data_IF_385258598313
#
_entry.id   IF_385258598313
#
_cell.length_a   1.000
_cell.length_b   1.000
_cell.length_c   1.000
_cell.angle_alpha   90.00
_cell.angle_beta   90.00
_cell.angle_gamma   90.00
#
_symmetry.space_group_name_H-M   'P 1'
#
loop_
_entity.id
_entity.type
_entity.pdbx_description
1 polymer ?
#
# COMPACT_ATOMS: atom_id res chain seq x y z
N UNK A 1 -25.47 20.65 -0.87
CA UNK A 1 -24.37 20.30 -1.51
C UNK A 1 -25.10 20.47 -3.05
N UNK A 2 -24.18 20.50 -3.93
CA UNK A 2 -24.46 20.29 -5.34
C UNK A 2 -23.98 19.59 -6.12
N UNK A 3 -24.83 18.45 -6.72
CA UNK A 3 -25.08 17.46 -7.53
C UNK A 3 -23.37 17.27 -8.42
N UNK A 4 -22.91 18.72 -8.52
CA UNK A 4 -21.60 19.04 -9.35
C UNK A 4 -20.54 18.86 -8.30
N UNK A 5 -20.31 19.19 -7.05
CA UNK A 5 -19.35 18.82 -6.28
C UNK A 5 -19.30 17.14 -5.86
N UNK A 6 -20.39 16.73 -5.77
CA UNK A 6 -20.47 15.42 -5.87
C UNK A 6 -19.42 14.57 -7.00
N UNK A 7 -20.00 14.64 -7.89
CA UNK A 7 -19.45 14.28 -9.00
C UNK A 7 -18.25 14.38 -9.44
N UNK A 8 -17.51 15.78 -9.01
CA UNK A 8 -16.21 16.31 -9.06
C UNK A 8 -15.40 15.47 -7.95
N UNK A 9 -15.95 15.10 -6.86
CA UNK A 9 -15.16 14.51 -5.97
C UNK A 9 -14.82 13.02 -6.03
N UNK A 10 -16.10 12.32 -6.61
CA UNK A 10 -15.82 10.67 -6.84
C UNK A 10 -14.91 11.06 -8.33
N UNK A 11 -15.10 11.80 -9.07
CA UNK A 11 -13.90 11.85 -10.34
C UNK A 11 -12.58 12.03 -9.60
N UNK A 12 -12.62 12.72 -8.61
CA UNK A 12 -11.04 12.78 -7.99
C UNK A 12 -10.58 11.59 -7.33
N UNK A 13 -11.28 11.12 -6.50
CA UNK A 13 -11.10 9.77 -6.14
C UNK A 13 -10.68 8.43 -6.77
N UNK A 14 -11.06 8.56 -8.43
CA UNK A 14 -11.22 7.70 -9.27
C UNK A 14 -9.80 8.00 -10.02
N UNK A 15 -9.28 9.19 -10.04
CA UNK A 15 -8.19 9.39 -10.79
C UNK A 15 -6.83 9.61 -9.77
N UNK A 16 -7.13 10.10 -8.20
CA UNK A 16 -5.82 9.47 -7.36
C UNK A 16 -5.76 8.02 -7.26
N UNK A 17 -6.49 7.26 -7.11
CA UNK A 17 -6.73 5.81 -7.05
C UNK A 17 -5.79 5.34 -8.38
N UNK A 18 -6.50 5.54 -9.61
CA UNK A 18 -5.64 5.36 -10.84
C UNK A 18 -3.91 5.26 -10.55
N UNK A 19 -3.53 6.88 -10.15
CA UNK A 19 -2.51 7.44 -9.89
C UNK A 19 -1.46 6.56 -8.81
N UNK A 20 -2.40 6.08 -7.77
CA UNK A 20 -1.16 5.50 -7.21
C UNK A 20 -1.03 4.02 -7.50
N UNK A 21 -1.79 3.15 -8.32
CA UNK A 21 -2.02 2.39 -9.01
C UNK A 21 -0.68 2.46 -10.08
N UNK A 22 -0.42 3.64 -10.59
CA UNK A 22 0.87 4.56 -11.73
C UNK A 22 -0.03 3.71 -13.19
N UNK A 23 -1.32 4.21 -12.95
CA UNK A 23 -1.96 3.41 -14.82
C UNK A 23 -2.01 4.60 -15.05
N UNK A 24 -1.97 4.80 -16.40
CA UNK A 24 -2.06 5.82 -17.42
C UNK A 24 -3.54 5.29 -17.62
N UNK A 25 -4.43 6.67 -18.32
CA UNK A 25 -5.64 6.66 -18.74
C UNK A 25 -6.19 5.23 -19.56
N UNK A 26 -5.17 4.83 -20.15
CA UNK A 26 -5.43 4.06 -21.61
C UNK A 26 -5.38 2.38 -20.78
N UNK A 27 -4.35 2.60 -19.51
CA UNK A 27 -4.14 0.84 -18.76
C UNK A 27 -5.42 0.91 -18.26
N UNK A 28 -6.48 1.86 -17.59
CA UNK A 28 -7.60 2.11 -17.11
C UNK A 28 -8.87 1.45 -18.17
N UNK A 29 -8.79 2.06 -19.20
CA UNK A 29 -9.39 2.40 -20.26
C UNK A 29 -9.55 0.14 -20.65
N UNK A 30 -8.31 -0.38 -20.69
CA UNK A 30 -8.26 -0.93 -21.30
C UNK A 30 -8.97 -2.58 -20.33
N UNK A 31 -8.76 -2.23 -18.90
CA UNK A 31 -9.44 -2.97 -17.85
C UNK A 31 -10.63 -3.21 -17.44
N UNK A 32 -11.17 -1.97 -17.72
CA UNK A 32 -12.41 -1.68 -17.79
C UNK A 32 -13.64 -1.84 -19.31
N UNK A 33 -12.83 -2.13 -19.96
CA UNK A 33 -13.16 -1.98 -21.29
C UNK A 33 -14.01 -1.05 -22.09
N UNK A 34 -14.03 0.39 -21.59
CA UNK A 34 -14.07 1.53 -21.53
C UNK A 34 -13.78 2.50 -22.48
N UNK A 35 -14.07 3.46 -23.51
CA UNK A 35 -13.35 4.42 -23.66
C UNK A 35 -12.49 5.46 -23.13
N UNK A 36 -10.92 5.66 -23.64
CA UNK A 36 -10.81 6.63 -22.41
C UNK A 36 -10.78 8.07 -22.40
N UNK A 37 -11.35 8.59 -23.27
CA UNK A 37 -12.38 9.77 -23.28
C UNK A 37 -13.30 10.00 -22.22
N UNK A 38 -14.19 8.59 -22.26
CA UNK A 38 -15.02 8.64 -20.85
C UNK A 38 -14.63 8.57 -19.74
N UNK A 39 -13.45 7.55 -19.61
CA UNK A 39 -13.19 7.48 -18.11
C UNK A 39 -12.26 8.85 -17.90
N UNK A 40 -11.90 9.85 -18.73
CA UNK A 40 -11.60 11.07 -18.50
C UNK A 40 -12.41 11.85 -17.71
N UNK A 41 -13.51 11.84 -18.69
CA UNK A 41 -15.11 13.02 -18.05
C UNK A 41 -15.57 12.26 -16.70
N UNK A 42 -14.86 11.31 -16.56
CA UNK A 42 -15.72 10.83 -15.18
C UNK A 42 -14.53 11.12 -14.28
N UNK A 43 -13.40 11.03 -14.08
CA UNK A 43 -12.37 11.36 -13.75
C UNK A 43 -12.67 13.35 -13.51
N UNK A 44 -12.77 13.71 -14.28
CA UNK A 44 -12.87 15.36 -13.96
C UNK A 44 -14.54 15.84 -13.37
N UNK A 45 -15.47 14.80 -13.30
CA UNK A 45 -16.60 14.85 -12.70
C UNK A 45 -17.54 15.22 -13.74
N UNK A 46 -17.12 15.76 -14.72
CA UNK A 46 -18.23 16.29 -16.26
C UNK A 46 -18.98 15.32 -17.30
N UNK A 47 -18.66 13.70 -17.10
CA UNK A 47 -19.29 12.34 -17.28
C UNK A 47 -20.69 12.48 -16.61
N UNK A 48 -22.20 12.51 -17.31
CA UNK A 48 -22.89 11.95 -16.60
C UNK A 48 -22.94 10.28 -16.75
N UNK A 49 -22.17 10.06 -15.94
CA UNK A 49 -22.33 8.04 -16.08
C UNK A 49 -23.53 8.08 -15.27
N UNK A 50 -23.93 6.65 -15.16
CA UNK A 50 -24.45 5.56 -14.46
C UNK A 50 -24.00 4.95 -13.16
N UNK A 51 -25.18 4.44 -12.29
CA UNK A 51 -24.16 4.08 -11.13
C UNK A 51 -23.50 2.79 -11.31
N UNK A 52 -23.67 2.00 -12.35
CA UNK A 52 -22.94 1.03 -12.83
C UNK A 52 -21.48 1.02 -13.40
N UNK A 53 -21.50 2.02 -14.42
CA UNK A 53 -20.27 2.65 -14.66
C UNK A 53 -19.53 2.97 -13.51
N UNK A 54 -19.81 3.91 -12.51
CA UNK A 54 -19.22 4.16 -11.34
C UNK A 54 -18.56 2.78 -10.37
N UNK A 55 -19.32 1.90 -10.27
CA UNK A 55 -19.10 0.84 -9.65
C UNK A 55 -18.28 -0.18 -10.44
N UNK A 56 -18.31 -0.39 -11.73
CA UNK A 56 -17.58 -0.75 -12.63
C UNK A 56 -15.90 -0.56 -12.67
N UNK A 57 -15.88 0.88 -12.61
CA UNK A 57 -14.48 1.76 -12.33
C UNK A 57 -13.72 1.76 -11.29
N UNK A 58 -14.54 1.66 -10.35
CA UNK A 58 -14.33 1.83 -8.83
C UNK A 58 -13.66 0.19 -8.44
N UNK A 59 -14.63 -0.55 -8.89
CA UNK A 59 -13.85 -2.43 -8.99
C UNK A 59 -12.42 -2.20 -9.53
N UNK A 60 -12.34 -2.48 -10.51
CA UNK A 60 -11.46 -2.13 -11.10
C UNK A 60 -10.37 -1.22 -11.04
N UNK A 61 -9.60 -0.22 -9.53
CA UNK A 61 -9.40 -0.05 -9.39
C UNK A 61 -9.38 -0.31 -8.01
N UNK A 62 -9.72 -1.16 -7.02
CA UNK A 62 -9.76 -1.68 -5.95
C UNK A 62 -11.14 -1.23 -4.52
N UNK A 63 -11.57 -0.38 -5.55
CA UNK A 63 -12.76 0.22 -4.41
C UNK A 63 -14.16 0.34 -4.84
N UNK A 64 -14.76 0.08 -3.28
CA UNK A 64 -16.12 0.14 -3.32
C UNK A 64 -17.43 1.43 -3.65
N UNK A 65 -18.25 1.27 -4.41
CA UNK A 65 -19.12 2.74 -4.04
C UNK A 65 -19.87 2.53 -2.70
N UNK A 66 -19.65 3.40 -1.83
CA UNK A 66 -20.90 3.88 -0.85
C UNK A 66 -21.36 4.78 -0.48
N UNK A 67 -22.47 4.54 0.68
CA UNK A 67 -23.50 6.06 0.73
C UNK A 67 -22.79 6.41 1.93
N UNK A 68 -22.87 7.36 2.31
CA UNK A 68 -22.22 8.30 3.89
C UNK A 68 -23.36 9.36 4.31
N UNK A 69 -23.23 9.18 5.28
CA UNK A 69 -24.73 10.24 5.57
C UNK A 69 -23.79 11.72 5.94
N UNK A 70 -24.36 12.70 5.27
CA UNK A 70 -23.72 13.71 4.95
C UNK A 70 -22.94 14.64 5.89
N UNK A 71 -23.33 14.99 6.98
CA UNK A 71 -23.14 14.95 8.29
C UNK A 71 -21.68 14.11 9.08
N UNK A 72 -21.34 12.85 8.74
CA UNK A 72 -20.27 12.22 8.87
C UNK A 72 -19.22 12.33 7.58
N UNK A 73 -19.68 13.03 6.30
CA UNK A 73 -18.75 12.81 5.01
C UNK A 73 -17.16 13.76 5.38
N UNK A 74 -17.39 14.32 6.42
CA UNK A 74 -15.81 15.36 6.51
C UNK A 74 -14.91 14.04 7.96
N UNK A 75 -15.91 13.58 8.46
CA UNK A 75 -15.20 12.46 9.30
C UNK A 75 -14.56 11.01 8.26
N UNK A 76 -15.26 10.75 8.23
CA UNK A 76 -15.16 9.54 7.28
C UNK A 76 -14.09 9.89 5.98
N UNK A 77 -13.91 10.96 5.08
CA UNK A 77 -12.47 10.86 4.49
C UNK A 77 -11.36 11.74 5.30
N UNK A 78 -11.41 12.08 6.41
CA UNK A 78 -10.17 12.34 7.20
C UNK A 78 -9.62 11.07 7.69
N UNK A 79 -10.38 10.13 8.19
CA UNK A 79 -10.25 8.38 8.41
C UNK A 79 -9.63 7.73 7.28
N UNK A 80 -10.43 8.21 5.87
CA UNK A 80 -9.51 7.67 4.88
C UNK A 80 -8.25 7.67 4.37
N UNK A 81 -7.98 9.05 4.12
CA UNK A 81 -7.05 9.79 3.65
C UNK A 81 -5.52 9.54 4.73
N UNK A 82 -5.84 9.24 6.11
CA UNK A 82 -4.97 8.49 6.90
C UNK A 82 -4.55 7.23 6.75
N UNK A 83 -2.68 7.61 5.79
CA UNK A 83 -2.50 5.90 6.46
C UNK A 83 -2.62 5.36 7.69
N UNK A 84 -3.22 4.44 7.62
CA UNK A 84 -3.51 3.49 8.72
C UNK A 84 -1.78 3.29 9.11
N UNK A 85 -1.45 3.82 9.87
CA UNK A 85 0.21 3.24 10.71
C UNK A 85 0.03 1.41 10.50
N UNK A 86 0.64 0.81 9.68
CA UNK A 86 0.28 -0.32 9.80
C UNK A 86 0.32 -0.62 11.34
N UNK A 87 0.22 -1.87 12.29
CA UNK A 87 0.61 -2.14 13.69
C UNK A 87 1.79 -3.15 13.50
N UNK A 88 2.91 -2.33 12.67
CA UNK A 88 4.14 -2.84 12.87
C UNK A 88 5.50 -2.51 13.41
N UNK A 89 4.69 -2.53 14.56
CA UNK A 89 6.02 -2.33 16.26
C UNK A 89 5.60 -4.05 17.03
N UNK A 90 6.07 -5.09 16.09
CA UNK A 90 6.53 -5.98 16.86
C UNK A 90 7.79 -5.25 17.58
N UNK A 91 8.08 -5.85 18.75
CA UNK A 91 8.46 -5.80 19.82
C UNK A 91 10.08 -6.26 19.40
N UNK A 92 11.19 -5.17 19.24
CA UNK A 92 12.23 -6.27 18.30
C UNK A 92 12.50 -7.68 19.05
N UNK A 93 12.55 -8.72 18.26
CA UNK A 93 12.80 -9.86 18.77
C UNK A 93 13.85 -10.03 18.72
N UNK A 94 15.00 -10.57 19.73
CA UNK A 94 16.51 -10.10 19.78
C UNK A 94 16.27 -11.62 18.74
N UNK A 95 17.31 -11.25 18.21
CA UNK A 95 17.99 -12.47 17.01
C UNK A 95 18.07 -13.93 17.45
N UNK A 96 17.64 -14.68 17.40
CA UNK A 96 17.97 -16.15 17.48
C UNK A 96 19.43 -16.55 17.50
N UNK A 97 19.93 -15.64 16.58
CA UNK A 97 21.42 -15.93 16.58
C UNK A 97 22.52 -15.80 17.55
N UNK A 98 21.79 -15.56 18.45
CA UNK A 98 23.10 -15.13 19.51
C UNK A 98 22.63 -16.26 20.53
N UNK A 99 22.02 -17.02 20.68
CA UNK A 99 21.86 -18.09 21.17
C UNK A 99 22.52 -19.83 20.79
N UNK A 100 22.99 -19.57 19.64
CA UNK A 100 23.27 -21.19 19.14
C UNK A 100 24.74 -21.09 19.17
N UNK A 101 25.76 -20.18 19.30
CA UNK A 101 26.93 -19.83 19.01
C UNK A 101 27.73 -20.16 20.88
N UNK A 102 27.45 -21.94 20.77
CA UNK A 102 28.35 -22.17 21.97
C UNK A 102 30.39 -21.82 21.83
N UNK A 103 30.72 -20.95 22.44
CA UNK A 103 32.57 -20.15 22.09
C UNK A 103 32.81 -21.43 22.56
N UNK A 104 33.43 -22.90 22.03
CA UNK A 104 34.41 -24.05 22.28
C UNK A 104 35.34 -23.67 22.16
N UNK A 105 35.71 -22.89 22.84
CA UNK A 105 37.36 -22.55 23.07
C UNK A 105 37.59 -22.56 24.42
N UNK A 106 37.55 -23.42 25.36
CA UNK A 106 38.19 -23.74 26.56
C UNK A 106 38.64 -25.05 26.08
N UNK A 107 40.32 -25.15 27.31
CA UNK A 107 40.93 -26.10 27.25
C UNK A 107 41.83 -26.73 26.65
N UNK A 108 43.21 -25.87 25.89
CA UNK A 108 43.83 -26.97 25.73
C UNK A 108 45.48 -26.13 26.20
N UNK A 109 45.62 -26.46 27.40
CA UNK A 109 46.81 -26.00 28.47
C UNK A 109 47.67 -27.42 28.23
N UNK A 110 48.20 -27.97 27.58
CA UNK A 110 49.44 -28.80 28.11
C UNK A 110 51.04 -28.67 27.22
N UNK A 111 51.80 -28.05 28.26
CA UNK A 111 53.24 -27.75 27.65
C UNK A 111 53.78 -28.29 26.50
N UNK A 112 54.64 -27.18 26.32
CA UNK A 112 55.49 -27.48 24.90
C UNK A 112 57.33 -28.21 26.15
N UNK A 113 57.61 -29.05 25.10
CA UNK A 113 59.13 -29.71 25.59
C UNK A 113 60.30 -28.84 24.39
N UNK A 114 60.80 -28.39 25.36
CA UNK A 114 62.08 -27.72 24.84
C UNK A 114 63.02 -28.91 23.33
N UNK A 115 63.30 -28.42 22.64
CA UNK A 115 64.41 -28.59 21.43
C UNK A 115 65.67 -28.11 21.34
N UNK A 116 66.55 -28.54 22.27
CA UNK A 116 68.01 -28.27 21.95
C UNK A 116 69.07 -28.99 21.97
N UNK A 117 69.83 -28.86 20.63
CA UNK A 117 70.97 -30.06 20.36
C UNK A 117 70.76 -30.59 19.01
N UNK A 118 72.29 -31.26 18.45
CA UNK A 118 73.70 -30.84 18.17
C UNK A 118 73.65 -30.58 16.93
N UNK A 119 74.53 -29.85 16.14
CA UNK A 119 76.14 -29.96 16.77
C UNK A 119 76.77 -28.69 15.91
#
# INVERSE_FOLDING_TARGET
MSKDSTRKRLGSQLSAARRERKWRLQDFAQRTGRNPARLSEMETGSANSSIDMLTDAGETLGMSLIYVPTERLEEVMKMIGQPTASPTAGSPMPSVYDEVFVDDSVDADEEKPSHAGPK
#
